data_IF_352906464694
#
_entry.id   IF_352906464694
#
_cell.length_a   1.000
_cell.length_b   1.000
_cell.length_c   1.000
_cell.angle_alpha   90.00
_cell.angle_beta   90.00
_cell.angle_gamma   90.00
#
_symmetry.space_group_name_H-M   'P 1'
#
loop_
_entity.id
_entity.type
_entity.pdbx_description
1 polymer ?
#
# COMPACT_ATOMS: atom_id res chain seq x y z
N UNK A 1 -12.35 -3.60 -20.75
CA UNK A 1 -11.06 -3.44 -19.66
C UNK A 1 -11.68 -4.22 -18.14
N UNK A 2 -10.79 -5.01 -17.76
CA UNK A 2 -11.36 -5.69 -16.44
C UNK A 2 -10.66 -5.47 -15.45
N UNK A 3 -10.90 -4.96 -14.12
CA UNK A 3 -10.12 -5.24 -12.92
C UNK A 3 -8.85 -6.11 -12.46
N UNK A 4 -8.20 -6.10 -12.60
CA UNK A 4 -6.87 -7.16 -12.35
C UNK A 4 -5.54 -7.22 -11.65
N UNK A 5 -5.20 -7.74 -10.67
CA UNK A 5 -4.25 -7.97 -9.70
C UNK A 5 -3.30 -8.90 -10.00
N UNK A 6 -2.12 -8.39 -9.61
CA UNK A 6 -0.80 -9.46 -10.02
C UNK A 6 -0.03 -9.24 -8.71
N UNK A 7 0.10 -10.56 -7.45
CA UNK A 7 0.56 -10.21 -5.94
C UNK A 7 1.36 -11.62 -6.53
N UNK A 8 2.14 -11.61 -5.59
CA UNK A 8 4.10 -12.52 -5.30
C UNK A 8 5.04 -11.73 -5.00
N UNK A 9 5.94 -12.82 -5.07
CA UNK A 9 7.35 -12.68 -4.97
C UNK A 9 7.78 -12.14 -6.57
N UNK A 10 8.40 -11.19 -6.84
CA UNK A 10 8.95 -10.86 -8.11
C UNK A 10 10.71 -11.12 -8.16
N UNK A 11 10.98 -10.94 -6.58
CA UNK A 11 12.84 -10.62 -6.94
C UNK A 11 13.11 -9.70 -7.16
N UNK A 12 12.78 -8.75 -7.02
CA UNK A 12 13.55 -7.57 -7.75
C UNK A 12 12.99 -6.05 -6.52
N UNK A 13 13.96 -5.51 -6.43
CA UNK A 13 13.29 -4.16 -6.06
C UNK A 13 13.14 -3.41 -7.01
N UNK A 14 12.08 -2.24 -6.60
CA UNK A 14 11.95 -1.39 -7.47
C UNK A 14 12.41 0.30 -7.21
N UNK A 15 13.39 0.35 -5.91
CA UNK A 15 14.20 1.40 -5.78
C UNK A 15 15.36 1.17 -4.87
N UNK A 16 16.57 1.55 -4.70
CA UNK A 16 17.77 1.31 -3.61
C UNK A 16 16.81 1.24 -2.08
N UNK A 17 15.90 2.44 -2.00
CA UNK A 17 14.95 2.54 -0.84
C UNK A 17 14.52 1.20 -0.50
N UNK A 18 14.14 0.16 -0.85
CA UNK A 18 13.64 -1.12 -0.77
C UNK A 18 14.70 -2.26 -0.44
N UNK A 19 15.89 -1.89 0.06
CA UNK A 19 16.79 -2.55 0.16
C UNK A 19 17.91 -2.03 1.71
N UNK A 20 17.79 -2.59 2.97
CA UNK A 20 17.83 -2.28 4.24
C UNK A 20 19.20 -1.57 4.22
N UNK A 21 20.12 -2.10 2.94
CA UNK A 21 21.54 -1.37 2.43
C UNK A 21 21.55 -0.41 1.53
N UNK A 22 20.49 0.08 1.17
CA UNK A 22 20.34 0.61 0.18
C UNK A 22 20.95 1.85 -0.20
N UNK A 23 21.46 2.67 0.33
CA UNK A 23 22.49 3.62 0.27
C UNK A 23 23.71 3.37 -0.56
N UNK A 24 24.34 1.79 -0.15
CA UNK A 24 25.29 1.42 -0.93
C UNK A 24 24.67 0.51 -2.41
N UNK A 25 23.57 0.86 -2.53
CA UNK A 25 23.39 0.24 -3.75
C UNK A 25 23.67 1.24 -5.22
N UNK A 26 23.90 2.07 -5.03
CA UNK A 26 23.98 3.24 -6.38
C UNK A 26 23.14 3.66 -7.29
N UNK A 27 23.52 3.79 -8.75
CA UNK A 27 22.43 4.64 -9.46
C UNK A 27 21.88 3.18 -10.26
N UNK A 28 21.03 2.03 -9.29
CA UNK A 28 20.01 1.25 -9.05
C UNK A 28 20.83 0.24 -10.78
N UNK A 29 19.88 -0.86 -10.57
CA UNK A 29 20.39 -2.13 -10.92
C UNK A 29 19.53 -2.46 -12.54
N UNK A 30 20.05 -3.34 -13.85
CA UNK A 30 19.45 -3.26 -14.99
C UNK A 30 17.88 -4.09 -14.40
N UNK A 31 17.95 -5.23 -13.80
CA UNK A 31 17.04 -5.61 -13.16
C UNK A 31 15.85 -4.57 -12.35
N UNK A 32 16.09 -3.60 -12.21
CA UNK A 32 15.50 -2.42 -10.96
C UNK A 32 14.76 -1.50 -12.52
N UNK A 33 15.51 -1.32 -13.76
CA UNK A 33 14.73 -0.54 -14.47
C UNK A 33 14.34 -1.18 -15.39
N UNK A 34 14.45 -2.67 -15.62
CA UNK A 34 13.09 -3.70 -16.42
C UNK A 34 12.23 -3.91 -15.99
N UNK A 35 12.29 -4.28 -15.05
CA UNK A 35 10.80 -4.47 -13.52
C UNK A 35 10.20 -2.79 -13.84
N UNK A 36 10.98 -1.39 -13.54
CA UNK A 36 10.29 -0.33 -13.69
C UNK A 36 9.62 -0.56 -14.71
N UNK A 37 10.38 -0.95 -16.19
CA UNK A 37 9.30 -0.43 -17.29
C UNK A 37 8.24 -1.50 -17.71
N UNK A 38 8.13 -2.63 -17.69
CA UNK A 38 7.18 -3.60 -17.15
C UNK A 38 6.03 -2.94 -16.33
N UNK A 39 6.52 -2.66 -15.14
CA UNK A 39 5.39 -2.15 -14.87
C UNK A 39 4.53 -0.95 -15.27
N UNK A 40 5.58 0.11 -15.90
CA UNK A 40 5.19 1.24 -16.65
C UNK A 40 4.19 0.87 -17.93
N UNK A 41 4.63 -0.39 -18.74
CA UNK A 41 4.41 -0.56 -20.35
C UNK A 41 2.80 -0.99 -19.74
N UNK A 42 2.61 -2.12 -18.86
CA UNK A 42 1.44 -2.69 -18.18
C UNK A 42 0.04 -1.38 -17.74
N UNK A 43 0.81 -0.45 -17.05
CA UNK A 43 -0.40 0.57 -17.00
C UNK A 43 -0.60 0.12 -14.89
N UNK A 44 0.82 -0.28 -14.45
CA UNK A 44 0.70 -1.16 -13.44
C UNK A 44 0.98 -0.06 -12.35
N UNK A 45 0.31 -0.17 -10.99
CA UNK A 45 0.24 0.59 -9.89
C UNK A 45 0.84 -0.28 -8.65
N UNK A 46 1.97 -0.27 -7.69
CA UNK A 46 1.50 -0.66 -6.30
C UNK A 46 0.70 -0.18 -5.10
N UNK A 47 -0.01 -1.49 -4.56
CA UNK A 47 -1.38 -1.18 -4.17
C UNK A 47 -0.95 -0.22 -2.84
N UNK A 48 -1.81 0.02 -2.30
CA UNK A 48 -1.51 0.48 -0.60
C UNK A 48 -1.21 -0.46 0.01
N UNK A 49 -0.29 -0.30 1.26
CA UNK A 49 0.19 -1.89 1.48
C UNK A 49 -0.21 -0.93 3.04
N UNK A 50 -0.32 -1.85 4.11
CA UNK A 50 0.04 -1.63 5.47
C UNK A 50 1.02 -2.86 6.08
N UNK A 51 1.62 -2.53 7.49
CA UNK A 51 2.90 -3.58 8.04
C UNK A 51 4.30 -2.82 7.38
N UNK A 52 4.67 -3.79 7.61
CA UNK A 52 6.29 -3.94 6.93
C UNK A 52 6.48 -3.28 5.53
N UNK A 53 7.54 -2.22 5.33
CA UNK A 53 7.66 -2.27 3.98
C UNK A 53 8.79 -3.22 3.40
N UNK A 54 9.38 -3.84 4.07
CA UNK A 54 10.40 -4.90 3.58
C UNK A 54 9.39 -6.10 3.80
N UNK A 55 9.64 -7.42 2.59
CA UNK A 55 8.54 -8.54 2.92
C UNK A 55 9.99 -9.92 2.91
N UNK A 56 11.10 -9.57 2.81
CA UNK A 56 12.06 -10.75 2.98
C UNK A 56 13.22 -10.27 3.66
N UNK A 57 13.53 -11.20 4.12
CA UNK A 57 15.07 -11.29 4.94
C UNK A 57 16.22 -12.34 5.13
N UNK A 58 17.01 -12.05 4.68
CA UNK A 58 18.56 -13.25 4.43
C UNK A 58 18.19 -13.96 6.34
N UNK A 59 17.53 -13.71 6.95
CA UNK A 59 17.92 -14.21 8.19
C UNK A 59 18.97 -14.69 9.05
N UNK A 60 19.73 -13.61 8.98
CA UNK A 60 21.27 -14.28 8.98
C UNK A 60 21.40 -12.58 10.28
N UNK A 61 21.82 -13.47 11.54
CA UNK A 61 22.39 -12.72 12.92
C UNK A 61 23.29 -11.62 12.88
N UNK A 62 24.15 -11.83 11.98
CA UNK A 62 25.51 -10.88 12.22
C UNK A 62 25.33 -9.88 10.76
N UNK A 63 24.87 -10.45 9.31
CA UNK A 63 24.40 -9.04 8.66
C UNK A 63 23.22 -9.26 8.05
N UNK A 64 22.52 -8.91 9.12
CA UNK A 64 21.28 -8.68 8.59
C UNK A 64 20.59 -8.18 7.04
N UNK A 65 19.57 -8.54 6.19
CA UNK A 65 19.63 -7.73 4.90
C UNK A 65 18.21 -7.95 5.03
N UNK A 66 17.33 -7.36 4.57
CA UNK A 66 16.46 -6.69 4.36
C UNK A 66 15.31 -6.04 3.11
N UNK A 67 14.75 -6.86 1.99
CA UNK A 67 14.18 -6.26 0.96
C UNK A 67 12.75 -6.21 0.85
N UNK A 68 12.36 -5.52 0.13
CA UNK A 68 11.01 -5.47 -0.52
C UNK A 68 10.72 -6.28 -2.31
N UNK A 69 10.59 -7.48 -1.55
CA UNK A 69 10.37 -8.63 -3.07
C UNK A 69 8.94 -8.78 -3.47
N UNK A 70 8.43 -9.36 -2.30
CA UNK A 70 6.76 -9.29 -2.79
C UNK A 70 6.31 -7.95 -2.91
N UNK A 71 5.10 -8.19 -4.00
CA UNK A 71 4.10 -6.55 -4.32
C UNK A 71 2.92 -7.26 -4.89
N UNK A 72 1.88 -5.92 -4.22
CA UNK A 72 0.42 -6.42 -5.35
C UNK A 72 0.48 -4.91 -5.95
N UNK A 73 0.57 -5.80 -7.13
CA UNK A 73 0.37 -4.56 -8.46
C UNK A 73 -1.01 -4.70 -9.02
N UNK A 74 -1.88 -3.57 -9.25
CA UNK A 74 -3.00 -3.41 -9.42
C UNK A 74 -3.01 -2.56 -11.06
N UNK A 75 -4.05 -2.59 -12.02
CA UNK A 75 -3.94 -1.78 -12.77
C UNK A 75 -5.18 -0.79 -12.60
N UNK A 76 -5.55 0.51 -13.14
CA UNK A 76 -6.20 1.08 -13.01
C UNK A 76 -8.05 1.19 -13.14
N UNK A 77 -8.01 0.04 -13.84
CA UNK A 77 -9.69 -0.11 -13.37
C UNK A 77 -9.69 -1.23 -11.88
N UNK A 78 -9.02 -1.43 -11.53
CA UNK A 78 -8.37 -2.10 -10.29
C UNK A 78 -9.39 -1.25 -8.99
N UNK A 79 -8.04 0.09 -9.48
CA UNK A 79 -8.41 1.63 -8.54
C UNK A 79 -9.76 1.77 -8.10
N UNK A 80 -10.09 1.76 -9.78
CA UNK A 80 -11.34 2.45 -9.71
C UNK A 80 -12.47 1.44 -9.03
N UNK A 81 -12.43 -0.19 -8.99
CA UNK A 81 -13.44 -0.96 -8.63
C UNK A 81 -13.46 -1.15 -7.33
N UNK A 82 -12.47 -1.10 -6.72
CA UNK A 82 -11.77 -0.94 -5.46
C UNK A 82 -11.07 0.15 -4.64
N UNK A 83 -11.57 1.56 -4.49
CA UNK A 83 -11.00 2.51 -4.03
C UNK A 83 -10.45 2.46 -2.84
N UNK A 84 -10.45 1.56 -1.85
CA UNK A 84 -10.38 1.46 -0.81
C UNK A 84 -9.37 0.11 -0.24
N UNK A 85 -9.09 -0.63 -1.39
CA UNK A 85 -8.52 -1.77 -1.12
C UNK A 85 -7.09 -1.54 -1.08
N UNK A 86 -6.37 -2.14 -0.20
CA UNK A 86 -4.96 -2.43 0.46
C UNK A 86 -4.60 -3.74 0.97
N UNK A 87 -3.31 -4.33 1.05
CA UNK A 87 -2.60 -5.06 1.03
C UNK A 87 -1.69 -5.04 2.60
N UNK A 88 -2.24 -6.14 3.31
CA UNK A 88 -1.16 -6.38 4.81
C UNK A 88 0.35 -6.99 4.67
N UNK A 89 1.15 -6.61 4.90
CA UNK A 89 2.05 -7.82 5.36
C UNK A 89 2.64 -8.19 6.65
N UNK A 90 2.33 -9.43 7.43
CA UNK A 90 2.74 -9.81 8.43
C UNK A 90 3.30 -11.00 8.32
N UNK A 91 4.13 -11.65 9.43
CA UNK A 91 5.01 -12.66 10.12
C UNK A 91 4.54 -13.63 9.48
N UNK A 92 5.22 -14.28 8.51
CA UNK A 92 5.15 -15.48 7.89
C UNK A 92 5.71 -16.82 8.85
N UNK A 93 5.75 -16.45 10.16
CA UNK A 93 6.69 -17.44 10.48
C UNK A 93 7.72 -17.93 10.54
N UNK A 94 7.63 -19.00 10.01
CA UNK A 94 8.94 -19.85 9.59
C UNK A 94 9.34 -19.23 8.23
N UNK A 95 9.19 -18.97 7.28
CA UNK A 95 9.09 -18.17 6.22
C UNK A 95 10.03 -16.66 6.32
N UNK A 96 11.41 -16.95 5.61
CA UNK A 96 11.80 -15.74 5.40
C UNK A 96 11.34 -14.75 4.47
N UNK A 97 10.18 -14.90 3.96
CA UNK A 97 8.99 -13.92 3.86
C UNK A 97 8.12 -13.80 4.36
N UNK A 98 7.41 -12.48 4.25
CA UNK A 98 6.35 -12.13 4.98
C UNK A 98 4.99 -12.82 3.91
N UNK A 99 3.74 -13.05 5.21
CA UNK A 99 2.59 -13.43 4.50
C UNK A 99 1.70 -12.12 3.74
N UNK A 100 1.23 -12.45 2.68
CA UNK A 100 0.46 -11.25 1.97
C UNK A 100 -0.88 -11.65 1.85
N UNK A 101 -1.73 -10.70 2.57
CA UNK A 101 -3.41 -10.68 1.83
C UNK A 101 -3.97 -9.61 1.55
N UNK A 102 -4.73 -9.58 0.30
CA UNK A 102 -5.48 -8.49 -0.09
C UNK A 102 -6.74 -8.18 0.53
N UNK A 103 -7.08 -6.60 1.23
CA UNK A 103 -8.17 -6.62 1.47
C UNK A 103 -9.06 -5.95 0.00
N UNK A 104 -10.11 -6.93 -0.65
CA UNK A 104 -11.40 -6.22 -1.29
C UNK A 104 -11.95 -5.27 -0.80
N UNK A 105 -12.11 -3.89 -1.04
CA UNK A 105 -13.42 -3.44 -0.51
C UNK A 105 -14.38 -3.06 -1.37
N UNK A 106 -15.65 -3.39 -2.00
CA UNK A 106 -16.29 -2.84 -3.16
C UNK A 106 -16.84 -1.82 -3.42
N UNK A 107 -16.70 -0.63 -3.95
CA UNK A 107 -18.05 0.66 -3.60
C UNK A 107 -19.04 -0.17 -3.20
N UNK A 108 -19.50 0.18 -1.85
CA UNK A 108 -20.73 0.45 -1.62
C UNK A 108 -21.62 0.66 -1.92
N UNK A 109 -22.71 0.52 -2.58
CA UNK A 109 -23.68 1.53 -3.20
C UNK A 109 -23.81 2.89 -1.90
N UNK A 110 -23.46 3.94 -2.35
CA UNK A 110 -23.25 5.33 -0.94
C UNK A 110 -24.94 4.76 -0.14
N UNK A 111 -24.93 4.36 0.81
CA UNK A 111 -25.99 4.74 1.69
C UNK A 111 -25.75 6.23 2.17
N UNK A 112 -26.64 7.13 2.00
CA UNK A 112 -26.32 7.71 2.43
C UNK A 112 -25.94 8.11 3.65
N UNK A 113 -24.79 8.48 4.20
CA UNK A 113 -24.53 8.16 5.53
C UNK A 113 -25.25 9.43 5.97
N UNK A 114 -26.33 9.00 6.74
CA UNK A 114 -27.08 10.39 7.27
C UNK A 114 -26.09 11.67 8.47
N UNK A 115 -25.79 12.56 8.01
CA UNK A 115 -25.22 13.97 8.90
C UNK A 115 -25.71 13.80 10.44
N UNK A 116 -24.36 13.43 11.01
CA UNK A 116 -24.41 13.49 12.63
C UNK A 116 -23.77 14.58 13.25
N UNK A 117 -24.51 15.37 13.72
CA UNK A 117 -24.46 16.65 14.50
C UNK A 117 -24.57 16.19 15.79
N UNK A 118 -23.58 16.71 16.55
CA UNK A 118 -22.83 16.63 17.98
C UNK A 118 -24.09 17.44 18.52
N UNK A 119 -24.90 16.98 19.37
CA UNK A 119 -26.11 17.79 19.50
C UNK A 119 -25.41 18.72 21.35
N UNK A 120 -24.74 18.24 21.89
CA UNK A 120 -23.75 19.03 23.15
C UNK A 120 -23.33 19.87 22.51
N UNK A 121 -22.71 20.16 20.98
CA UNK A 121 -21.97 21.39 20.31
C UNK A 121 -23.24 22.55 20.31
N UNK A 122 -24.35 22.58 20.49
CA UNK A 122 -25.45 23.58 20.69
C UNK A 122 -25.61 24.67 22.12
N UNK A 123 -24.59 23.83 22.53
CA UNK A 123 -24.80 23.73 24.21
C UNK A 123 -23.76 25.26 24.48
N UNK A 124 -23.24 25.20 23.90
CA UNK A 124 -21.70 25.81 23.73
C UNK A 124 -22.16 27.44 23.47
N UNK A 125 -22.03 27.99 24.93
CA UNK A 125 -22.51 29.82 24.98
C UNK A 125 -22.31 30.52 23.41
N UNK A 126 -20.97 30.30 22.72
CA UNK A 126 -21.02 30.82 21.35
C UNK A 126 -21.36 30.29 20.04
N UNK A 127 -22.14 29.44 20.40
CA UNK A 127 -22.35 28.41 19.12
C UNK A 127 -23.25 29.24 18.23
N UNK A 128 -23.63 30.14 18.89
CA UNK A 128 -24.65 31.25 17.81
C UNK A 128 -24.15 31.96 16.72
N UNK A 129 -23.26 32.39 17.96
CA UNK A 129 -21.67 33.52 17.34
C UNK A 129 -21.02 32.95 16.33
N UNK A 130 -21.00 31.97 16.31
CA UNK A 130 -19.88 30.93 15.48
C UNK A 130 -20.77 30.40 14.23
N UNK A 131 -22.02 30.38 14.19
CA UNK A 131 -23.10 30.41 12.93
C UNK A 131 -23.12 31.60 12.34
N UNK A 132 -23.02 32.45 13.04
CA UNK A 132 -23.25 33.78 12.19
C UNK A 132 -22.56 34.32 11.52
N UNK A 133 -20.89 34.18 11.81
CA UNK A 133 -20.14 34.43 11.48
C UNK A 133 -19.62 33.61 9.92
N UNK A 134 -19.94 32.47 10.13
CA UNK A 134 -20.09 31.38 8.59
C UNK A 134 -20.55 31.67 7.95
#
# INVERSE_FOLDING_TARGET
MYPWIVQGDFNVILSSTEHSCGAHLGAGTTAMRDFQNVIRYCGLSDLAQVGSVFTWTNRQPDNPISKKLDRVLVNSQWLSAFPVSFTTFEAGGVSDHLRCWTQLKPTEPSTRKPFKFFTHVTNHPRFLEAVEQG
#
